data_IF_217320191622
#
_entry.id   IF_217320191622
#
_cell.length_a   1.000
_cell.length_b   1.000
_cell.length_c   1.000
_cell.angle_alpha   90.00
_cell.angle_beta   90.00
_cell.angle_gamma   90.00
#
_symmetry.space_group_name_H-M   'P 1'
#
loop_
_entity.id
_entity.type
_entity.pdbx_description
1 polymer ?
#
# COMPACT_ATOMS: atom_id res chain seq x y z
N UNK A 1 -4.01 4.57 20.68
CA UNK A 1 -4.26 3.05 19.41
C UNK A 1 -3.63 2.28 20.52
N UNK A 2 -4.46 1.33 20.82
CA UNK A 2 -4.11 -0.23 21.10
C UNK A 2 -2.96 -0.57 20.40
N UNK A 3 -1.62 -0.98 20.87
CA UNK A 3 -0.73 -1.43 20.26
C UNK A 3 -1.20 -2.59 19.22
N UNK A 4 -0.46 -2.90 17.88
CA UNK A 4 -0.56 -3.54 17.05
C UNK A 4 -0.88 -4.95 17.81
N UNK A 5 -1.41 -5.87 17.34
CA UNK A 5 -1.19 -7.36 18.09
C UNK A 5 -0.12 -7.97 16.82
N UNK A 6 -0.18 -7.91 16.04
CA UNK A 6 1.34 -8.18 15.22
C UNK A 6 2.72 -7.30 15.91
N UNK A 7 3.93 -8.10 15.75
CA UNK A 7 5.22 -8.04 15.83
C UNK A 7 6.01 -6.81 15.11
N UNK A 8 6.68 -6.11 16.38
CA UNK A 8 7.39 -5.27 15.61
C UNK A 8 8.09 -5.55 14.89
N UNK A 9 8.11 -4.97 13.46
CA UNK A 9 9.33 -5.53 12.45
C UNK A 9 10.03 -4.12 11.86
N UNK A 10 11.47 -4.13 11.57
CA UNK A 10 12.48 -3.13 10.59
C UNK A 10 12.36 -3.56 9.30
N UNK A 11 12.16 -3.09 8.52
CA UNK A 11 12.32 -2.47 6.82
C UNK A 11 13.99 -3.45 6.76
N UNK A 12 14.83 -2.78 7.60
CA UNK A 12 16.24 -2.75 6.94
C UNK A 12 16.59 -4.56 7.33
N UNK A 13 16.18 -5.31 8.00
CA UNK A 13 16.15 -6.64 8.32
C UNK A 13 15.28 -7.66 7.29
N UNK A 14 14.39 -6.60 6.58
CA UNK A 14 13.83 -7.65 5.27
C UNK A 14 14.95 -7.96 4.30
N UNK A 15 14.27 -8.79 3.56
CA UNK A 15 15.33 -10.20 2.95
C UNK A 15 15.74 -9.29 1.58
N UNK A 16 17.17 -9.20 0.65
CA UNK A 16 17.70 -9.04 -0.46
C UNK A 16 17.92 -10.34 -0.99
N UNK A 17 17.65 -11.09 -2.15
CA UNK A 17 16.67 -9.97 -2.83
C UNK A 17 14.97 -10.43 -2.18
N UNK A 18 14.14 -9.35 -2.68
CA UNK A 18 12.72 -9.66 -2.62
C UNK A 18 12.36 -10.48 -1.81
N UNK A 19 11.40 -11.16 -0.89
CA UNK A 19 10.49 -12.64 -0.52
C UNK A 19 9.35 -12.15 -0.25
N UNK A 20 8.50 -13.00 -1.09
CA UNK A 20 6.70 -12.95 -0.95
C UNK A 20 6.41 -14.30 0.41
N UNK A 21 5.68 -13.65 0.88
CA UNK A 21 5.44 -14.32 2.30
C UNK A 21 3.88 -14.53 2.11
N UNK A 22 2.87 -14.82 2.53
CA UNK A 22 1.00 -15.06 2.95
C UNK A 22 1.35 -14.66 4.16
N UNK A 23 0.15 -13.43 4.15
CA UNK A 23 -0.27 -13.15 4.99
C UNK A 23 -1.50 -13.37 6.15
N UNK A 24 -1.03 -13.81 7.48
CA UNK A 24 -2.58 -14.15 8.28
C UNK A 24 -3.40 -12.94 8.44
N UNK A 25 -3.54 -11.74 8.19
CA UNK A 25 -4.12 -10.91 8.84
C UNK A 25 -5.15 -10.73 7.28
N UNK A 26 -6.23 -10.02 7.85
CA UNK A 26 -7.17 -9.53 7.20
C UNK A 26 -6.62 -7.97 6.34
N UNK A 27 -6.73 -7.89 5.18
CA UNK A 27 -6.90 -7.30 4.18
C UNK A 27 -7.52 -6.27 3.76
N UNK A 28 -7.85 -4.52 3.66
CA UNK A 28 -8.98 -4.51 3.62
C UNK A 28 -8.82 -2.89 2.54
N UNK A 29 -9.36 -2.74 1.76
CA UNK A 29 -9.61 -1.66 1.07
C UNK A 29 -10.53 -1.12 1.28
N UNK A 30 -10.78 0.23 1.71
CA UNK A 30 -12.05 0.88 2.05
C UNK A 30 -12.47 2.15 1.02
N UNK A 31 -13.82 1.95 0.03
CA UNK A 31 -13.66 3.85 -0.59
C UNK A 31 -14.22 4.37 0.52
N UNK A 32 -14.26 5.84 0.98
CA UNK A 32 -14.92 6.46 1.31
C UNK A 32 -15.01 7.55 0.76
N UNK A 33 -16.68 8.12 0.49
CA UNK A 33 -17.51 8.72 -0.56
C UNK A 33 -16.98 10.19 0.22
N UNK A 34 -17.52 11.05 -0.73
CA UNK A 34 -17.86 12.37 0.00
C UNK A 34 -19.00 12.18 1.15
N UNK A 35 -18.65 13.10 2.40
CA UNK A 35 -19.93 12.86 3.27
C UNK A 35 -19.58 11.80 3.77
N UNK A 36 -18.93 10.88 3.75
CA UNK A 36 -18.46 9.87 4.71
C UNK A 36 -18.75 8.76 4.83
N UNK A 37 -19.46 8.18 3.58
CA UNK A 37 -20.15 6.80 3.64
C UNK A 37 -19.16 5.99 3.01
N UNK A 38 -18.98 4.48 3.60
CA UNK A 38 -17.83 3.70 3.22
C UNK A 38 -18.10 2.86 2.29
N UNK A 39 -17.33 2.24 1.15
CA UNK A 39 -17.68 1.25 0.82
C UNK A 39 -16.18 0.22 0.59
N UNK A 40 -16.86 -0.94 1.07
CA UNK A 40 -15.57 -2.12 0.77
C UNK A 40 -15.65 -2.67 -0.97
N UNK A 41 -13.83 -1.82 -1.53
CA UNK A 41 -13.34 -2.37 -2.78
C UNK A 41 -12.87 -3.65 -2.33
N UNK A 42 -12.14 -3.68 -1.11
CA UNK A 42 -11.45 -5.49 -1.39
C UNK A 42 -11.15 -5.92 0.00
N UNK A 43 -11.57 -6.98 -0.08
CA UNK A 43 -11.23 -7.96 1.29
C UNK A 43 -11.27 -9.37 1.39
N UNK A 44 -9.75 -9.43 1.71
CA UNK A 44 -9.49 -11.03 2.35
C UNK A 44 -8.41 -11.06 3.21
N UNK A 45 -8.31 -12.75 3.69
CA UNK A 45 -7.94 -13.07 4.63
C UNK A 45 -6.45 -14.02 3.91
N UNK A 46 -6.46 -14.31 2.30
CA UNK A 46 -5.68 -14.84 1.29
C UNK A 46 -4.55 -14.42 0.81
N UNK A 47 -4.33 -13.18 1.29
CA UNK A 47 -3.36 -12.33 0.96
C UNK A 47 -1.53 -12.26 1.19
N UNK A 48 -1.25 -11.75 0.13
CA UNK A 48 0.19 -12.05 0.19
C UNK A 48 1.04 -10.10 0.43
N UNK A 49 2.02 -10.84 1.29
CA UNK A 49 2.96 -9.29 1.31
C UNK A 49 4.37 -9.76 1.04
N UNK A 50 4.74 -8.39 -0.09
CA UNK A 50 6.41 -8.49 -0.31
C UNK A 50 7.13 -7.71 0.95
N UNK A 51 7.69 -8.38 1.75
CA UNK A 51 9.03 -7.72 1.91
C UNK A 51 10.52 -7.67 1.50
N UNK A 52 11.01 -6.39 1.12
CA UNK A 52 11.91 -5.48 0.77
C UNK A 52 12.78 -4.69 1.36
N UNK A 53 13.79 -4.75 1.99
CA UNK A 53 14.73 -4.03 2.25
C UNK A 53 14.82 -2.58 2.09
N UNK A 54 14.56 -1.90 3.29
CA UNK A 54 14.00 -0.35 3.35
C UNK A 54 12.52 0.34 3.00
N UNK A 55 12.01 -1.00 2.67
CA UNK A 55 10.33 -0.52 2.23
C UNK A 55 9.88 -1.05 3.21
N UNK A 56 8.28 -0.50 3.44
CA UNK A 56 7.55 -1.20 3.92
C UNK A 56 6.88 -2.35 2.69
N UNK A 57 5.66 -2.99 3.74
CA UNK A 57 5.25 -4.07 2.36
C UNK A 57 4.10 -3.57 1.80
N UNK A 58 4.61 -4.02 0.40
CA UNK A 58 2.93 -3.76 -0.55
C UNK A 58 2.51 -5.32 -0.30
N UNK A 59 0.89 -5.42 -0.56
CA UNK A 59 -0.06 -6.20 -0.16
C UNK A 59 -0.82 -6.67 -1.38
N UNK A 60 -0.64 -7.88 -1.47
CA UNK A 60 -1.23 -8.75 -2.55
C UNK A 60 -2.83 -9.48 -2.40
N UNK A 61 -3.67 -9.05 -2.95
CA UNK A 61 -5.03 -10.02 -3.11
C UNK A 61 -5.17 -10.41 -4.21
N UNK A 62 -6.43 -11.14 -3.78
CA UNK A 62 -6.77 -12.44 -4.95
C UNK A 62 -7.78 -11.80 -6.13
N UNK A 63 -7.67 -11.79 -6.94
CA UNK A 63 -8.90 -11.09 -7.79
C UNK A 63 -10.35 -11.17 -7.28
N UNK A 64 -10.22 -12.40 -6.83
CA UNK A 64 -11.98 -12.75 -6.42
C UNK A 64 -12.20 -12.08 -5.17
N UNK A 65 -11.52 -10.89 -4.42
CA UNK A 65 -11.17 -10.31 -3.41
C UNK A 65 -11.99 -8.99 -3.46
N UNK A 66 -12.39 -8.66 -4.87
CA UNK A 66 -12.94 -7.35 -5.43
C UNK A 66 -14.23 -7.81 -5.72
N UNK A 67 -15.23 -6.58 -4.49
CA UNK A 67 -16.49 -6.40 -4.11
C UNK A 67 -17.20 -5.89 -5.18
N UNK A 68 -18.52 -6.26 -5.45
CA UNK A 68 -19.78 -5.43 -6.18
C UNK A 68 -20.11 -4.22 -4.65
N UNK A 69 -19.96 -2.92 -5.13
CA UNK A 69 -20.21 -2.26 -7.14
C UNK A 69 -19.04 -1.98 -7.80
N UNK A 70 -17.88 -2.31 -6.47
CA UNK A 70 -16.84 -1.94 -7.10
C UNK A 70 -15.74 -2.59 -8.72
N UNK A 71 -15.18 -1.78 -9.44
CA UNK A 71 -14.83 -2.73 -10.50
C UNK A 71 -13.69 -2.35 -11.19
N UNK A 72 -12.86 -3.56 -11.61
CA UNK A 72 -11.40 -2.78 -12.21
C UNK A 72 -11.92 -2.48 -13.80
N UNK A 73 -10.75 -1.95 -14.47
CA UNK A 73 -10.52 -1.67 -15.66
C UNK A 73 -9.22 -1.33 -15.82
N UNK A 74 -8.42 -1.87 -17.09
CA UNK A 74 -7.31 -1.73 -17.73
C UNK A 74 -6.89 -0.53 -17.55
N UNK A 75 -5.89 0.10 -17.18
CA UNK A 75 -5.12 1.77 -17.20
C UNK A 75 -4.11 1.88 -17.77
N UNK A 76 -4.26 2.47 -18.93
CA UNK A 76 -2.68 3.11 -19.57
C UNK A 76 -1.68 4.34 -18.73
N UNK A 77 -2.19 4.39 -17.55
CA UNK A 77 -1.41 5.50 -17.02
C UNK A 77 -0.01 5.30 -16.65
N UNK A 78 -0.26 4.09 -17.00
CA UNK A 78 1.27 3.52 -16.03
C UNK A 78 2.44 2.52 -16.37
N UNK A 79 3.34 2.23 -16.60
CA UNK A 79 3.95 0.83 -17.30
C UNK A 79 5.66 0.77 -16.29
N UNK A 80 5.46 -0.58 -15.80
CA UNK A 80 6.59 -0.23 -14.76
C UNK A 80 7.23 -1.89 -15.44
N UNK A 81 8.36 -1.91 -14.89
CA UNK A 81 8.81 -2.61 -14.80
C UNK A 81 9.72 -3.70 -14.14
N UNK A 82 10.18 -4.68 -12.91
CA UNK A 82 10.66 -5.17 -11.70
C UNK A 82 11.45 -6.48 -12.59
N UNK A 83 12.49 -6.73 -12.47
CA UNK A 83 13.13 -7.64 -12.47
C UNK A 83 12.99 -8.81 -12.00
N UNK A 84 12.29 -9.20 -11.18
CA UNK A 84 11.87 -10.05 -10.43
C UNK A 84 10.79 -10.55 -10.53
N UNK A 85 9.52 -9.40 -11.17
CA UNK A 85 7.99 -9.79 -11.35
C UNK A 85 7.93 -9.78 -12.85
N UNK A 86 8.68 -9.04 -13.60
CA UNK A 86 7.97 -8.86 -15.11
C UNK A 86 7.74 -7.62 -15.08
N UNK A 87 6.72 -7.33 -15.98
CA UNK A 87 5.95 -6.18 -16.45
C UNK A 87 4.64 -6.39 -15.57
N UNK A 88 4.42 -5.14 -15.14
CA UNK A 88 3.01 -4.88 -14.24
C UNK A 88 2.35 -4.17 -15.15
N UNK A 89 0.96 -4.90 -14.89
CA UNK A 89 -0.39 -4.13 -15.76
C UNK A 89 -1.40 -3.28 -14.34
N UNK A 90 -1.23 -1.63 -14.97
CA UNK A 90 -2.17 -1.07 -14.01
C UNK A 90 -3.86 -0.90 -14.24
N UNK A 91 -4.18 -1.28 -13.18
CA UNK A 91 -6.00 -0.53 -13.10
C UNK A 91 -6.39 0.67 -12.39
N UNK A 92 -7.78 1.06 -13.46
CA UNK A 92 -8.32 2.08 -12.59
C UNK A 92 -9.66 1.18 -11.88
N UNK A 93 -9.63 1.57 -10.38
CA UNK A 93 -10.77 1.66 -9.95
C UNK A 93 -12.08 2.51 -10.33
N UNK A 94 -13.11 1.72 -10.90
CA UNK A 94 -14.36 2.25 -10.96
C UNK A 94 -15.53 1.78 -10.24
N UNK A 95 -16.36 2.78 -9.77
CA UNK A 95 -17.57 2.99 -8.88
C UNK A 95 -18.46 2.68 -9.87
N UNK A 96 -19.59 3.22 -9.18
CA UNK A 96 -21.26 2.90 -9.94
C UNK A 96 -21.56 3.86 -11.40
N UNK A 97 -22.18 3.47 -11.86
CA UNK A 97 -22.32 4.01 -13.04
C UNK A 97 -21.00 3.93 -14.17
N UNK A 98 -20.00 3.39 -13.78
CA UNK A 98 -18.85 3.09 -14.66
C UNK A 98 -17.63 4.35 -14.46
N UNK A 99 -18.10 5.19 -13.24
CA UNK A 99 -16.89 6.61 -12.82
C UNK A 99 -15.59 6.07 -12.46
N UNK A 100 -14.58 6.53 -12.89
CA UNK A 100 -13.31 6.43 -12.58
C UNK A 100 -13.38 6.80 -11.17
N UNK A 101 -13.25 6.00 -10.45
CA UNK A 101 -12.68 6.94 -8.98
C UNK A 101 -11.06 7.39 -8.59
N UNK A 102 -9.94 6.07 -9.37
CA UNK A 102 -8.66 6.48 -8.96
C UNK A 102 -8.19 5.19 -10.22
N UNK A 103 -6.87 6.12 -10.66
CA UNK A 103 -6.43 6.41 -12.14
C UNK A 103 -5.37 5.62 -11.66
N UNK A 104 -5.13 4.07 -11.95
CA UNK A 104 -3.48 3.70 -12.00
C UNK A 104 -3.00 3.46 -10.59
N UNK A 105 -3.84 3.17 -10.00
CA UNK A 105 -3.48 3.27 -8.27
C UNK A 105 -3.23 1.59 -7.99
N UNK A 106 -3.96 0.96 -8.62
CA UNK A 106 -3.56 -0.84 -8.52
C UNK A 106 -2.98 -1.32 -9.79
N UNK A 107 -1.90 -2.35 -9.45
CA UNK A 107 -1.17 -2.83 -10.16
C UNK A 107 -1.22 -4.44 -9.73
N UNK A 108 -1.18 -5.38 -11.04
CA UNK A 108 -0.96 -7.02 -10.95
C UNK A 108 0.22 -7.39 -11.72
N UNK A 109 0.71 -8.38 -11.93
CA UNK A 109 1.80 -9.39 -12.28
C UNK A 109 1.11 -10.48 -13.33
N UNK A 110 1.14 -9.86 -14.65
CA UNK A 110 0.55 -11.46 -15.46
C UNK A 110 1.21 -12.46 -15.79
N UNK A 111 2.78 -12.07 -15.35
CA UNK A 111 3.62 -13.29 -15.61
C UNK A 111 4.82 -13.09 -14.66
N UNK A 112 4.38 -13.42 -13.30
CA UNK A 112 5.54 -13.16 -12.54
C UNK A 112 6.70 -14.24 -12.32
N UNK A 113 7.87 -14.11 -12.61
CA UNK A 113 9.04 -15.57 -12.41
C UNK A 113 9.43 -16.07 -11.15
N UNK A 114 9.90 -16.67 -10.59
CA UNK A 114 10.55 -17.28 -9.45
C UNK A 114 9.57 -17.03 -8.11
N UNK A 115 10.38 -16.86 -7.30
CA UNK A 115 9.50 -16.81 -6.03
C UNK A 115 8.22 -16.06 -5.67
N UNK A 116 8.16 -15.49 -7.35
CA UNK A 116 7.07 -14.40 -7.34
C UNK A 116 5.76 -15.21 -7.85
N UNK A 117 5.76 -16.41 -8.70
CA UNK A 117 4.59 -16.84 -9.13
C UNK A 117 3.32 -17.05 -8.21
N UNK A 118 2.93 -17.36 -7.14
CA UNK A 118 1.91 -17.10 -6.55
C UNK A 118 1.11 -16.13 -6.56
N UNK A 119 1.33 -14.83 -6.58
CA UNK A 119 0.56 -13.74 -6.81
C UNK A 119 0.16 -13.23 -8.54
N UNK A 120 0.76 -14.27 -9.21
CA UNK A 120 0.21 -13.86 -10.57
C UNK A 120 -1.25 -13.79 -10.89
N UNK A 121 -1.36 -12.68 -11.16
CA UNK A 121 -2.46 -11.38 -11.57
C UNK A 121 -2.94 -10.88 -10.01
N UNK A 122 -2.67 -11.30 -9.01
CA UNK A 122 -2.64 -10.20 -7.63
C UNK A 122 -2.99 -9.16 -7.70
N UNK A 123 -3.55 -8.51 -7.59
CA UNK A 123 -3.76 -7.04 -7.22
C UNK A 123 -3.33 -6.12 -5.90
N UNK A 124 -2.34 -5.62 -6.20
CA UNK A 124 -1.71 -4.52 -5.03
C UNK A 124 -1.75 -3.06 -5.57
N UNK A 125 -2.72 -2.53 -4.28
CA UNK A 125 -3.06 -1.49 -4.19
C UNK A 125 -1.68 -0.53 -3.82
N UNK A 126 -1.70 0.76 -4.46
CA UNK A 126 -1.19 1.64 -3.30
C UNK A 126 -1.82 1.86 -2.22
N UNK A 127 -1.01 2.52 -1.07
CA UNK A 127 -1.81 2.50 0.33
C UNK A 127 -2.81 4.25 -0.16
N UNK A 128 -2.09 5.23 -1.00
CA UNK A 128 -2.89 6.27 -1.09
C UNK A 128 -3.69 6.31 -3.14
N UNK A 129 -5.03 6.74 -3.05
CA UNK A 129 -5.93 6.49 -3.72
C UNK A 129 -5.56 7.99 -4.64
N UNK A 130 -4.86 8.44 -4.75
CA UNK A 130 -4.51 9.71 -5.46
C UNK A 130 -5.93 10.46 -6.13
N UNK A 131 -7.22 10.01 -5.67
CA UNK A 131 -7.96 11.07 -6.06
C UNK A 131 -8.27 12.20 -5.40
N UNK A 132 -9.44 13.07 -5.65
CA UNK A 132 -9.78 14.30 -5.24
C UNK A 132 -10.55 14.00 -3.79
N UNK A 133 -10.33 13.96 -2.78
CA UNK A 133 -11.45 13.71 -1.48
C UNK A 133 -12.73 14.11 -1.27
N UNK A 134 -12.44 15.67 -1.56
CA UNK A 134 -13.59 16.28 -1.92
C UNK A 134 -14.88 16.18 -3.12
N UNK A 135 -14.73 15.53 -3.85
CA UNK A 135 -15.10 15.37 -5.53
C UNK A 135 -15.62 13.98 -5.62
N UNK A 136 -14.42 13.03 -5.72
CA UNK A 136 -14.69 11.93 -5.68
C UNK A 136 -14.45 10.95 -4.29
N UNK A 137 -14.21 11.44 -3.20
CA UNK A 137 -13.38 10.64 -2.11
C UNK A 137 -11.95 10.25 -1.98
N UNK A 138 -11.56 9.03 -1.29
CA UNK A 138 -10.34 8.45 -0.99
C UNK A 138 -10.63 6.94 -0.59
N UNK A 139 -9.61 6.22 -0.83
CA UNK A 139 -9.79 4.97 0.13
C UNK A 139 -8.72 4.78 1.28
N UNK A 140 -9.24 4.04 2.29
CA UNK A 140 -8.29 3.61 3.34
C UNK A 140 -7.73 1.98 2.86
N UNK A 141 -6.74 1.70 3.58
CA UNK A 141 -6.03 0.53 3.04
C UNK A 141 -5.99 0.10 4.43
N UNK A 142 -6.77 -0.78 5.27
CA UNK A 142 -6.32 -1.64 6.61
C UNK A 142 -5.44 -3.19 6.17
N UNK A 143 -4.70 -3.08 7.12
CA UNK A 143 -4.30 -4.38 7.74
C UNK A 143 -4.52 -5.03 9.21
N UNK A 144 -5.69 -5.76 9.06
CA UNK A 144 -6.55 -6.47 10.42
C UNK A 144 -7.30 -4.91 10.84
N UNK A 145 -7.17 -4.67 12.34
CA UNK A 145 -7.53 -3.24 12.25
C UNK A 145 -6.82 -1.82 12.34
N UNK A 146 -5.65 -1.95 11.96
CA UNK A 146 -4.83 -0.92 11.61
C UNK A 146 -5.11 -0.25 10.44
N UNK A 147 -5.29 1.26 10.02
CA UNK A 147 -5.08 1.61 8.91
C UNK A 147 -3.92 2.07 8.57
N UNK A 148 -3.21 1.77 7.27
CA UNK A 148 -2.05 1.42 6.98
C UNK A 148 -2.19 3.67 6.16
N UNK A 149 -0.49 4.03 6.58
CA UNK A 149 -0.12 5.66 5.90
C UNK A 149 0.39 4.66 4.51
N UNK A 150 0.65 5.98 3.56
CA UNK A 150 1.23 5.79 2.50
C UNK A 150 3.09 5.76 3.03
N UNK A 151 3.80 5.04 2.54
CA UNK A 151 5.18 5.32 2.67
C UNK A 151 5.35 7.26 1.86
N UNK A 152 6.08 7.46 2.52
CA UNK A 152 6.50 8.46 2.20
C UNK A 152 7.13 9.01 0.18
N UNK A 153 6.45 10.32 -0.25
CA UNK A 153 6.72 10.07 -1.54
C UNK A 153 5.88 9.52 -2.56
N UNK A 154 4.85 8.20 -2.09
CA UNK A 154 4.05 7.61 -2.49
C UNK A 154 4.38 7.12 -3.94
N UNK A 155 5.65 6.71 -3.94
CA UNK A 155 6.10 5.94 -5.11
C UNK A 155 5.89 4.59 -5.36
N UNK A 156 6.41 3.88 -4.14
CA UNK A 156 6.23 2.40 -3.79
C UNK A 156 5.31 2.24 -3.84
N UNK A 157 4.00 2.58 -3.18
CA UNK A 157 2.99 1.79 -3.27
C UNK A 157 2.59 1.17 -1.48
N UNK A 158 3.77 1.21 -1.10
CA UNK A 158 3.57 0.53 0.52
C UNK A 158 2.95 1.24 1.58
N UNK A 159 2.74 0.24 2.49
CA UNK A 159 1.78 0.29 3.23
C UNK A 159 2.19 0.51 4.84
N UNK A 160 2.23 1.59 5.26
CA UNK A 160 3.01 2.09 6.78
C UNK A 160 1.95 1.68 7.78
N UNK A 161 1.95 0.33 8.59
CA UNK A 161 1.24 -0.23 10.07
C UNK A 161 2.34 0.29 11.10
N UNK A 162 1.61 0.35 12.09
CA UNK A 162 2.27 0.94 13.30
C UNK A 162 3.26 0.18 13.93
N UNK A 163 3.83 -0.96 13.61
CA UNK A 163 4.57 -2.39 13.85
C UNK A 163 5.65 -2.04 13.10
N UNK A 164 5.29 -1.55 11.85
CA UNK A 164 6.31 -1.65 11.00
C UNK A 164 7.44 -0.26 11.32
N UNK A 165 8.42 -0.11 10.92
CA UNK A 165 9.86 0.98 11.78
C UNK A 165 10.91 1.06 10.61
N UNK A 166 11.44 1.96 10.46
CA UNK A 166 12.77 2.49 9.63
C UNK A 166 13.73 2.36 10.69
N UNK A 167 13.70 2.04 11.79
CA UNK A 167 14.43 2.12 12.67
C UNK A 167 15.12 3.74 13.20
N UNK A 168 16.69 3.87 13.25
CA UNK A 168 17.64 4.58 12.93
C UNK A 168 17.21 5.77 11.40
N UNK A 169 17.30 4.61 10.60
CA UNK A 169 17.62 4.99 9.30
C UNK A 169 16.50 5.90 8.26
N UNK A 170 15.60 5.66 9.02
CA UNK A 170 13.56 5.73 8.51
C UNK A 170 13.19 4.96 7.21
N UNK A 171 12.92 4.88 6.30
CA UNK A 171 12.29 4.63 5.48
C UNK A 171 13.33 4.75 4.10
N UNK A 172 13.20 4.47 3.19
CA UNK A 172 13.84 5.09 1.28
C UNK A 172 12.59 5.74 1.10
N UNK A 173 13.25 6.22 0.81
CA UNK A 173 12.29 7.83 0.13
C UNK A 173 11.38 8.63 0.94
N UNK A 174 11.31 8.46 2.19
CA UNK A 174 11.23 9.21 3.20
C UNK A 174 11.86 10.01 3.69
N UNK A 175 11.67 11.06 4.49
CA UNK A 175 12.68 12.56 4.95
C UNK A 175 13.51 11.88 5.97
N UNK A 176 15.35 12.21 5.73
CA UNK A 176 16.03 11.24 6.86
C UNK A 176 15.84 12.10 7.81
N UNK A 177 16.19 11.65 8.11
CA UNK A 177 15.93 12.61 9.91
C UNK A 177 17.27 13.55 10.11
N UNK A 178 17.10 14.55 9.94
CA UNK A 178 18.03 15.52 9.72
C UNK A 178 17.37 16.94 10.86
N UNK A 179 16.16 16.61 11.82
CA UNK A 179 16.07 17.92 12.44
C UNK A 179 16.68 17.71 14.23
N UNK A 180 17.83 18.11 13.95
CA UNK A 180 18.24 18.70 15.35
C UNK A 180 17.56 19.67 16.08
N UNK A 181 17.01 18.97 17.07
CA UNK A 181 16.21 19.91 18.10
C UNK A 181 17.24 21.10 18.52
N UNK A 182 18.03 22.10 18.37
CA UNK A 182 18.69 23.20 18.35
C UNK A 182 17.58 23.70 19.58
N UNK A 183 18.13 23.33 21.02
CA UNK A 183 17.16 23.47 22.13
C UNK A 183 17.27 25.02 22.23
N UNK A 184 16.24 25.93 22.20
CA UNK A 184 16.08 27.13 23.26
C UNK A 184 16.19 27.25 24.71
N UNK A 185 17.15 27.81 24.93
CA UNK A 185 17.82 28.18 26.40
C UNK A 185 18.17 29.59 26.15
N UNK A 186 17.92 30.19 27.40
CA UNK A 186 17.68 31.82 27.12
C UNK A 186 18.10 32.52 28.17
N UNK A 187 18.04 33.99 27.02
CA UNK A 187 18.66 35.31 28.23
C UNK A 187 19.98 35.76 28.42
N UNK A 188 20.47 36.48 27.90
CA UNK A 188 22.00 37.49 28.68
C UNK A 188 22.29 38.30 27.23
N UNK A 189 22.68 39.35 27.14
CA UNK A 189 22.78 40.66 27.64
C UNK A 189 22.01 42.13 27.46
#
# INVERSE_FOLDING_TARGET
MSPSARPVENVWKYPRPPALQKTASRLRVIWVHPGGKETTVADTTQGYRVLETSHPPTYYFPPSSILSPMQLRSSSARRTYCEWKGTAAYHDLVGEEGKVLSKGRIWSYPDPTGGFREIKDFLCFYCSSRSDESTAGSWKCLVDEDVAAPQAGDFYGSWVTPEITGGEKGFKGGESGGMILQGSSPAGY
#
